data_IF_183612606018
#
_entry.id   IF_183612606018
#
_cell.length_a   1.000
_cell.length_b   1.000
_cell.length_c   1.000
_cell.angle_alpha   90.00
_cell.angle_beta   90.00
_cell.angle_gamma   90.00
#
_symmetry.space_group_name_H-M   'P 1'
#
loop_
_entity.id
_entity.type
_entity.pdbx_description
1 polymer ?
#
# COMPACT_ATOMS: atom_id res chain seq x y z
N UNK A 1 -3.62 -16.67 0.30
CA UNK A 1 -2.60 -16.01 0.12
C UNK A 1 -2.14 -15.89 -1.34
N UNK A 2 -1.65 -14.12 -2.02
CA UNK A 2 -1.49 -13.99 -3.09
C UNK A 2 0.07 -13.45 -2.88
N UNK A 3 0.72 -13.63 -4.24
CA UNK A 3 1.85 -13.18 -4.22
C UNK A 3 1.60 -11.96 -5.48
N UNK A 4 1.72 -10.50 -5.49
CA UNK A 4 2.28 -9.45 -6.48
C UNK A 4 3.10 -9.03 -7.14
N UNK A 5 3.64 -9.22 -8.27
CA UNK A 5 4.92 -9.08 -8.90
C UNK A 5 5.08 -7.80 -8.91
N UNK A 6 5.82 -7.01 -8.55
CA UNK A 6 6.56 -5.60 -8.24
C UNK A 6 7.47 -5.02 -9.62
N UNK A 7 7.18 -3.83 -10.35
CA UNK A 7 7.68 -3.58 -11.85
C UNK A 7 9.08 -2.94 -10.99
N UNK A 8 9.85 -2.83 -9.95
CA UNK A 8 10.57 -1.89 -9.40
C UNK A 8 11.15 -3.60 -8.35
N UNK A 9 12.43 -3.43 -8.15
CA UNK A 9 12.78 -3.72 -6.60
C UNK A 9 12.38 -2.65 -5.85
N UNK A 10 11.60 -2.75 -4.11
CA UNK A 10 11.61 -1.85 -3.71
C UNK A 10 11.77 -2.65 -2.23
N UNK A 11 12.70 -1.87 -1.29
CA UNK A 11 13.02 -2.52 0.37
C UNK A 11 13.69 -3.59 -0.06
N UNK A 12 14.31 -4.15 -0.68
CA UNK A 12 15.30 -5.63 -1.24
C UNK A 12 14.04 -6.39 -1.75
N UNK A 13 12.70 -5.94 -1.98
CA UNK A 13 11.48 -7.10 -2.37
C UNK A 13 11.10 -6.93 -4.15
N UNK A 14 11.50 -7.99 -4.65
CA UNK A 14 10.29 -8.08 -5.82
C UNK A 14 9.00 -8.32 -6.62
N UNK A 15 8.52 -9.25 -5.39
CA UNK A 15 7.05 -9.62 -4.80
C UNK A 15 6.51 -8.72 -3.29
N UNK A 16 5.22 -8.72 -3.84
CA UNK A 16 4.46 -8.43 -2.38
C UNK A 16 3.40 -9.66 -2.30
N UNK A 17 3.71 -10.36 -0.62
CA UNK A 17 2.89 -11.37 -0.37
C UNK A 17 2.11 -10.18 0.64
N UNK A 18 0.79 -11.47 0.39
CA UNK A 18 -0.56 -10.49 1.30
C UNK A 18 -1.69 -12.03 1.57
N UNK A 19 -1.82 -11.70 2.47
CA UNK A 19 -3.28 -12.53 3.30
C UNK A 19 -4.35 -11.78 3.44
N UNK A 20 -5.53 -12.14 2.55
CA UNK A 20 -6.34 -11.80 2.42
C UNK A 20 -7.53 -12.03 3.61
N UNK A 21 -8.10 -11.40 4.24
CA UNK A 21 -9.09 -11.76 5.65
C UNK A 21 -10.51 -11.43 5.17
N UNK A 22 -11.43 -12.67 4.47
CA UNK A 22 -12.66 -11.95 4.63
C UNK A 22 -13.52 -12.06 5.99
N UNK A 23 -14.58 -11.07 6.26
CA UNK A 23 -14.71 -11.17 7.19
C UNK A 23 -16.14 -10.09 7.28
N UNK A 24 -16.98 -9.77 8.08
CA UNK A 24 -18.91 -9.48 7.73
C UNK A 24 -18.66 -7.98 7.56
N UNK A 25 -17.53 -7.52 7.76
CA UNK A 25 -17.38 -6.09 7.31
C UNK A 25 -16.40 -5.81 5.67
N UNK A 26 -16.14 -6.97 5.58
CA UNK A 26 -15.71 -6.77 3.88
C UNK A 26 -14.23 -7.66 4.18
N UNK A 27 -13.29 -7.01 3.27
CA UNK A 27 -12.22 -7.67 3.40
C UNK A 27 -10.95 -6.64 3.98
N UNK A 28 -10.32 -7.37 4.53
CA UNK A 28 -9.10 -6.66 5.11
C UNK A 28 -7.61 -7.27 4.66
N UNK A 29 -6.61 -6.49 4.34
CA UNK A 29 -5.15 -7.57 3.80
C UNK A 29 -4.47 -7.15 5.26
N UNK A 30 -3.42 -8.23 5.47
CA UNK A 30 -2.34 -8.32 6.20
C UNK A 30 -1.36 -8.61 5.45
N UNK A 31 -0.29 -7.56 4.98
CA UNK A 31 1.15 -7.44 3.96
C UNK A 31 2.07 -6.69 4.72
N UNK A 32 1.98 -7.24 6.02
CA UNK A 32 3.72 -7.05 7.00
C UNK A 32 4.88 -7.41 5.56
N UNK A 33 5.96 -6.46 5.92
CA UNK A 33 7.21 -6.69 5.35
C UNK A 33 7.87 -7.88 6.01
N UNK A 34 8.72 -8.92 5.26
CA UNK A 34 9.07 -10.29 5.75
C UNK A 34 9.88 -9.73 6.81
N UNK A 35 10.31 -8.53 6.49
CA UNK A 35 11.84 -8.38 7.80
C UNK A 35 11.13 -7.74 8.77
N UNK A 36 9.50 -7.60 9.25
CA UNK A 36 9.13 -7.47 10.32
C UNK A 36 9.10 -8.68 11.11
N UNK A 37 9.61 -8.41 12.57
CA UNK A 37 9.19 -9.41 13.45
C UNK A 37 7.87 -9.36 14.41
N UNK A 38 7.66 -10.36 15.25
CA UNK A 38 6.01 -10.82 15.57
C UNK A 38 5.65 -9.49 16.12
N UNK A 39 6.28 -8.66 16.99
CA UNK A 39 5.47 -7.67 17.55
C UNK A 39 5.22 -6.65 16.51
N UNK A 40 6.21 -6.28 15.41
CA UNK A 40 6.11 -4.98 14.81
C UNK A 40 4.87 -5.71 13.70
N UNK A 41 4.86 -6.98 13.10
CA UNK A 41 3.82 -7.67 12.29
C UNK A 41 2.49 -7.49 12.87
N UNK A 42 2.60 -7.88 14.32
CA UNK A 42 0.89 -7.91 14.78
C UNK A 42 0.33 -6.93 14.58
N UNK A 43 0.71 -5.67 14.81
CA UNK A 43 0.13 -4.50 14.25
C UNK A 43 -0.17 -4.08 12.97
N UNK A 44 -0.11 -4.98 12.00
CA UNK A 44 -0.37 -4.97 10.49
C UNK A 44 -1.44 -6.05 10.62
N UNK A 45 -1.19 -7.11 11.19
CA UNK A 45 -2.51 -8.32 11.74
C UNK A 45 -3.76 -7.50 12.06
N UNK A 46 -3.29 -7.12 13.61
CA UNK A 46 -4.66 -6.32 14.11
C UNK A 46 -5.54 -4.93 12.74
N UNK A 47 -4.45 -4.40 12.42
CA UNK A 47 -5.00 -3.66 10.92
C UNK A 47 -5.99 -3.94 10.15
N UNK A 48 -5.40 -5.65 9.40
CA UNK A 48 -5.84 -6.36 8.48
C UNK A 48 -7.53 -6.78 9.25
N UNK A 49 -7.12 -7.51 10.58
CA UNK A 49 -8.70 -8.14 11.49
C UNK A 49 -9.43 -6.77 11.47
N UNK A 50 -9.14 -5.56 11.33
CA UNK A 50 -9.82 -4.39 11.91
C UNK A 50 -10.75 -3.64 10.96
N UNK A 51 -10.03 -4.05 9.33
CA UNK A 51 -10.52 -3.58 8.33
C UNK A 51 -11.78 -4.89 8.07
N UNK A 52 -11.37 -5.69 8.50
CA UNK A 52 -12.90 -7.32 7.57
C UNK A 52 -13.56 -6.97 8.85
N UNK A 53 -13.54 -6.88 9.98
CA UNK A 53 -14.52 -6.92 11.26
C UNK A 53 -15.19 -5.75 11.55
N UNK A 54 -14.64 -4.65 11.24
CA UNK A 54 -15.52 -3.13 11.82
C UNK A 54 -15.94 -2.12 11.05
N UNK A 55 -17.19 -1.87 10.86
CA UNK A 55 -17.53 -1.01 9.98
C UNK A 55 -16.26 0.51 9.51
N UNK A 56 -16.11 0.38 8.43
CA UNK A 56 -15.24 2.11 8.14
C UNK A 56 -15.93 3.44 9.09
N UNK A 57 -15.05 4.06 9.56
CA UNK A 57 -15.57 5.21 9.81
C UNK A 57 -16.76 5.79 9.28
N UNK A 58 -17.28 6.48 9.10
CA UNK A 58 -18.57 7.86 8.51
C UNK A 58 -17.43 8.90 7.70
N UNK A 59 -17.56 8.70 6.14
CA UNK A 59 -16.48 8.91 5.15
C UNK A 59 -17.28 11.00 4.76
N UNK A 60 -16.58 11.44 5.23
CA UNK A 60 -16.66 13.48 5.15
C UNK A 60 -16.55 13.66 3.73
N UNK A 61 -15.61 13.15 3.27
CA UNK A 61 -14.44 13.49 1.67
C UNK A 61 -14.93 12.35 0.67
N UNK A 62 -15.89 13.19 -0.55
CA UNK A 62 -15.52 11.66 -1.61
C UNK A 62 -14.44 11.75 -2.33
N UNK A 63 -13.54 12.67 -2.20
CA UNK A 63 -12.24 12.56 -2.53
C UNK A 63 -11.37 13.12 -1.90
N UNK A 64 -9.98 12.76 -2.17
CA UNK A 64 -8.73 12.76 -1.58
C UNK A 64 -7.91 13.51 -2.32
N UNK A 65 -6.97 14.09 -2.57
CA UNK A 65 -5.71 14.30 -3.28
C UNK A 65 -4.65 13.63 -3.15
N UNK A 66 -4.19 12.89 -4.02
CA UNK A 66 -2.47 12.38 -3.68
C UNK A 66 -1.42 12.91 -4.04
N UNK A 67 -0.24 12.65 -3.60
CA UNK A 67 0.90 12.69 -4.34
C UNK A 67 1.24 11.70 -5.60
N UNK A 68 2.34 12.28 -6.46
CA UNK A 68 3.14 11.41 -7.22
C UNK A 68 4.35 10.54 -6.01
N UNK A 69 4.28 9.38 -6.51
CA UNK A 69 5.51 8.14 -5.93
C UNK A 69 6.64 8.51 -6.98
N UNK A 70 7.69 9.07 -6.58
CA UNK A 70 9.05 8.93 -7.57
C UNK A 70 9.80 8.07 -6.57
N UNK A 71 10.12 7.01 -7.41
CA UNK A 71 11.22 6.09 -6.77
C UNK A 71 12.71 6.77 -7.11
N UNK A 72 14.14 5.97 -6.36
CA UNK A 72 15.25 6.37 -6.59
C UNK A 72 15.91 5.78 -8.24
N UNK A 73 15.66 7.09 -8.82
CA UNK A 73 15.78 7.14 -10.73
C UNK A 73 16.81 8.17 -11.10
N UNK A 74 17.18 8.24 -12.06
CA UNK A 74 18.27 9.40 -12.20
C UNK A 74 17.41 10.43 -12.74
N UNK A 75 18.05 12.03 -12.15
CA UNK A 75 17.40 13.07 -12.61
C UNK A 75 16.54 13.42 -13.65
N UNK A 76 17.38 12.93 -14.84
CA UNK A 76 16.67 13.26 -16.49
C UNK A 76 15.42 12.35 -16.19
N UNK A 77 15.13 11.29 -15.53
CA UNK A 77 13.99 9.63 -15.78
C UNK A 77 12.81 10.99 -15.18
N UNK A 78 12.92 11.83 -14.07
CA UNK A 78 11.74 12.43 -13.14
C UNK A 78 10.62 12.51 -14.18
N UNK A 79 10.73 13.63 -14.86
CA UNK A 79 9.80 13.96 -15.99
C UNK A 79 8.88 12.99 -16.31
N UNK A 80 9.28 11.64 -16.94
CA UNK A 80 8.71 10.53 -17.64
C UNK A 80 7.77 9.60 -16.44
N UNK A 81 8.31 9.67 -14.99
CA UNK A 81 7.58 8.85 -14.00
C UNK A 81 6.50 10.20 -13.55
N UNK A 82 6.99 11.48 -13.24
CA UNK A 82 5.90 12.63 -12.86
C UNK A 82 4.34 12.27 -13.96
N UNK A 83 4.54 11.92 -15.78
CA UNK A 83 3.70 12.12 -16.46
C UNK A 83 2.85 11.21 -16.21
N UNK A 84 3.25 9.78 -15.39
CA UNK A 84 2.53 8.43 -15.25
C UNK A 84 0.75 9.07 -14.22
N UNK A 85 1.37 10.47 -13.28
CA UNK A 85 0.29 10.28 -12.50
C UNK A 85 -0.63 12.15 -12.81
N UNK A 86 -1.17 11.86 -13.92
CA UNK A 86 -1.83 13.07 -14.35
C UNK A 86 -2.88 13.41 -13.23
N UNK A 87 -2.89 14.94 -12.53
CA UNK A 87 -3.25 15.59 -12.00
C UNK A 87 -3.10 15.27 -10.29
N UNK A 88 -2.01 15.15 -10.08
CA UNK A 88 -1.33 15.14 -9.04
C UNK A 88 -0.84 16.29 -8.65
N UNK A 89 -0.36 17.08 -7.33
CA UNK A 89 0.41 18.56 -7.25
C UNK A 89 1.66 18.24 -6.36
N UNK A 90 1.52 17.45 -6.27
CA UNK A 90 3.24 16.95 -5.22
C UNK A 90 3.44 15.88 -5.56
N UNK A 91 4.75 15.67 -5.18
CA UNK A 91 5.63 14.47 -5.02
C UNK A 91 6.55 14.18 -4.23
N UNK A 92 6.58 12.58 -3.54
CA UNK A 92 7.36 11.96 -2.72
C UNK A 92 8.15 10.91 -3.25
#
# INVERSE_FOLDING_TARGET
>A
MVALPMRVRFRGITAREVALIDGPAGWGEFGAFVEYEPAEAAHWLASGIAAAYRPLPQVQRTRIPINATVPAVAAGAVADVLARFPGARTAK
#
